data_IF_459528215417
#
_entry.id   IF_459528215417
#
_cell.length_a   1.000
_cell.length_b   1.000
_cell.length_c   1.000
_cell.angle_alpha   90.00
_cell.angle_beta   90.00
_cell.angle_gamma   90.00
#
_symmetry.space_group_name_H-M   'P 1'
#
loop_
_entity.id
_entity.type
_entity.pdbx_description
1 polymer ?
#
# COMPACT_ATOMS: atom_id res chain seq x y z
N UNK A 1 23.32 -11.97 6.02
CA UNK A 1 22.45 -11.49 4.67
C UNK A 1 20.73 -10.69 5.19
N UNK A 2 20.58 -9.42 4.86
CA UNK A 2 19.30 -8.79 5.39
C UNK A 2 18.46 -9.70 4.80
N UNK A 3 17.43 -9.16 5.93
CA UNK A 3 15.93 -9.87 6.03
C UNK A 3 14.94 -9.22 4.87
N UNK A 4 14.34 -9.50 4.22
CA UNK A 4 13.78 -8.39 2.47
C UNK A 4 12.90 -7.86 3.49
N UNK A 5 12.63 -6.77 2.97
CA UNK A 5 11.59 -5.81 3.02
C UNK A 5 10.43 -6.28 3.25
N UNK A 6 9.36 -6.06 3.69
CA UNK A 6 7.77 -6.61 3.72
C UNK A 6 6.53 -5.42 3.81
N UNK A 7 6.26 -5.96 2.61
CA UNK A 7 5.24 -4.75 1.75
C UNK A 7 3.86 -5.45 1.85
N UNK A 8 2.80 -4.41 2.17
CA UNK A 8 1.33 -5.24 1.75
C UNK A 8 1.11 -3.98 1.38
N UNK A 9 0.55 -5.36 -0.02
CA UNK A 9 -0.32 -4.58 -1.00
C UNK A 9 -1.98 -4.85 -0.58
N UNK A 10 -2.82 -3.54 -0.72
CA UNK A 10 -3.52 -3.58 -0.49
C UNK A 10 -4.67 -3.14 -2.13
N UNK A 11 -5.21 -3.93 -2.52
CA UNK A 11 -6.54 -3.35 -3.74
C UNK A 11 -7.01 -4.81 -3.84
N UNK A 12 -8.97 -3.79 -3.83
CA UNK A 12 -9.76 -4.74 -4.43
C UNK A 12 -9.65 -5.73 -5.63
N UNK A 13 -9.08 -4.55 -6.69
CA UNK A 13 -9.09 -4.91 -8.32
C UNK A 13 -7.76 -6.39 -8.08
N UNK A 14 -8.53 -7.74 -8.25
CA UNK A 14 -7.53 -8.43 -8.65
C UNK A 14 -6.50 -8.43 -9.39
N UNK A 15 -6.46 -8.44 -10.34
CA UNK A 15 -5.32 -8.17 -11.53
C UNK A 15 -4.31 -6.99 -10.96
N UNK A 16 -4.88 -5.84 -10.48
CA UNK A 16 -3.67 -5.12 -9.86
C UNK A 16 -2.91 -5.20 -8.97
N UNK A 17 -3.76 -5.79 -8.01
CA UNK A 17 -2.90 -6.38 -6.77
C UNK A 17 -1.85 -7.41 -7.28
N UNK A 18 -2.63 -8.54 -8.10
CA UNK A 18 -1.51 -8.94 -8.71
C UNK A 18 -0.42 -9.14 -9.40
N UNK A 19 -0.37 -7.59 -10.08
CA UNK A 19 0.43 -7.53 -10.91
C UNK A 19 1.57 -6.23 -9.94
N UNK A 20 1.22 -5.58 -9.06
CA UNK A 20 1.82 -5.40 -8.08
C UNK A 20 2.94 -6.21 -7.31
N UNK A 21 2.35 -6.99 -6.58
CA UNK A 21 2.54 -8.00 -6.04
C UNK A 21 3.76 -8.96 -6.56
N UNK A 22 3.57 -9.48 -7.55
CA UNK A 22 4.28 -10.07 -8.30
C UNK A 22 5.39 -9.22 -8.55
N UNK A 23 5.34 -8.41 -9.43
CA UNK A 23 6.19 -7.37 -9.88
C UNK A 23 7.16 -7.31 -8.70
N UNK A 24 7.15 -6.91 -7.41
CA UNK A 24 7.94 -6.97 -6.22
C UNK A 24 8.41 -7.43 -5.63
N UNK A 25 7.69 -8.70 -5.66
CA UNK A 25 8.37 -10.39 -5.40
C UNK A 25 9.82 -10.66 -6.69
N UNK A 26 9.73 -10.26 -7.35
CA UNK A 26 10.82 -10.29 -8.37
C UNK A 26 11.75 -9.64 -8.04
N UNK A 27 11.42 -8.64 -7.44
CA UNK A 27 12.59 -7.26 -6.88
C UNK A 27 13.25 -8.04 -5.56
N UNK A 28 12.54 -9.24 -5.16
CA UNK A 28 13.05 -9.58 -3.89
C UNK A 28 12.47 -9.15 -2.23
N UNK A 29 11.64 -8.36 -2.65
CA UNK A 29 10.76 -8.34 -1.56
C UNK A 29 9.82 -9.04 -1.06
N UNK A 30 9.55 -9.04 0.28
CA UNK A 30 8.52 -10.35 1.07
C UNK A 30 7.12 -9.33 1.01
N UNK A 31 6.42 -10.19 0.23
CA UNK A 31 4.72 -9.07 -0.34
C UNK A 31 4.08 -10.39 -0.06
N UNK A 32 3.14 -9.52 0.73
CA UNK A 32 1.94 -10.11 1.49
C UNK A 32 0.84 -9.04 0.49
N UNK A 33 -0.99 -10.19 0.68
CA UNK A 33 -1.63 -9.33 -0.30
C UNK A 33 -2.88 -9.00 0.58
N UNK A 34 -4.08 -8.04 0.58
CA UNK A 34 -5.19 -8.15 1.18
C UNK A 34 -6.12 -7.51 -0.24
N UNK A 35 -7.00 -7.69 -0.49
CA UNK A 35 -8.33 -7.72 -1.44
C UNK A 35 -9.38 -6.42 -0.54
N UNK A 36 -9.20 -5.79 0.50
CA UNK A 36 -9.96 -4.79 1.09
C UNK A 36 -9.36 -4.22 2.12
N UNK A 37 -9.95 -3.38 3.19
CA UNK A 37 -9.35 -2.77 4.16
C UNK A 37 -9.46 -3.54 5.14
N UNK A 38 -10.79 -4.22 5.71
CA UNK A 38 -11.03 -5.18 6.45
C UNK A 38 -10.08 -6.18 6.83
N UNK A 39 -9.31 -7.04 5.73
CA UNK A 39 -8.16 -7.92 5.28
C UNK A 39 -7.21 -7.49 5.25
N UNK A 40 -6.31 -6.12 5.31
CA UNK A 40 -5.94 -5.41 5.57
C UNK A 40 -5.34 -4.97 6.83
N UNK A 41 -5.98 -4.74 7.60
CA UNK A 41 -6.25 -4.46 9.54
C UNK A 41 -6.12 -5.48 9.78
N UNK A 42 -6.63 -6.69 9.34
CA UNK A 42 -6.38 -8.22 10.20
C UNK A 42 -4.51 -8.36 9.84
N UNK A 43 -4.41 -7.92 8.53
CA UNK A 43 -2.83 -8.77 8.07
C UNK A 43 -1.77 -7.52 9.65
N UNK A 44 -2.56 -6.68 9.28
CA UNK A 44 -1.62 -5.72 10.09
C UNK A 44 -1.71 -5.59 11.91
N UNK A 45 -2.80 -6.51 11.99
CA UNK A 45 -2.25 -7.23 13.43
C UNK A 45 -1.70 -8.02 14.25
N UNK A 46 -0.97 -9.27 12.60
CA UNK A 46 -0.59 -9.84 12.84
C UNK A 46 0.94 -10.08 12.35
N UNK A 47 1.39 -8.87 11.70
CA UNK A 47 2.58 -8.51 11.18
C UNK A 47 3.34 -6.91 11.15
N UNK A 48 3.99 -6.48 11.48
CA UNK A 48 4.47 -4.92 10.74
C UNK A 48 5.35 -5.18 9.99
N UNK A 49 4.58 -4.58 8.38
CA UNK A 49 5.16 -4.31 7.58
C UNK A 49 6.02 -2.78 7.52
N UNK A 50 7.37 -3.02 6.19
CA UNK A 50 7.69 -1.98 6.26
C UNK A 50 7.12 -1.03 5.18
N UNK A 51 6.30 -1.36 4.39
CA UNK A 51 5.48 -0.85 3.58
C UNK A 51 3.94 -1.21 3.56
N UNK A 52 3.07 -0.15 3.21
CA UNK A 52 1.73 -0.56 3.07
C UNK A 52 1.73 0.31 0.97
N UNK A 53 1.31 -0.07 0.61
CA UNK A 53 0.59 0.06 -0.63
C UNK A 53 -0.94 -0.16 -1.20
N UNK A 54 -1.54 0.78 -0.80
CA UNK A 54 -3.26 0.91 -0.51
C UNK A 54 -3.94 1.51 -1.68
N UNK A 55 -4.95 1.04 -2.45
CA UNK A 55 -5.68 1.87 -3.33
C UNK A 55 -6.78 2.57 -2.30
N UNK A 56 -7.05 3.84 -3.02
CA UNK A 56 -8.12 4.65 -2.02
C UNK A 56 -9.31 4.77 -2.14
N UNK A 57 -10.14 3.60 -3.43
CA UNK A 57 -10.90 3.49 -3.31
C UNK A 57 -11.45 2.10 -2.99
N UNK A 58 -12.15 1.45 -1.97
CA UNK A 58 -12.12 0.16 -2.27
C UNK A 58 -13.52 -0.23 -1.08
N UNK A 59 -14.06 -1.11 -1.42
CA UNK A 59 -15.52 -1.48 -0.17
C UNK A 59 -15.03 -1.72 1.00
N UNK A 60 -16.09 -1.38 2.21
CA UNK A 60 -16.20 -1.75 2.97
C UNK A 60 -15.54 -0.56 3.92
N UNK A 61 -14.01 -0.86 4.32
CA UNK A 61 -12.91 0.26 4.95
C UNK A 61 -12.45 0.55 3.65
N UNK A 62 -12.04 2.10 3.48
CA UNK A 62 -10.86 2.60 2.34
C UNK A 62 -10.14 2.64 3.02
N UNK A 63 -9.19 3.01 2.26
CA UNK A 63 -7.81 3.58 2.55
C UNK A 63 -7.89 4.44 3.73
N UNK A 64 -8.35 5.50 3.68
CA UNK A 64 -8.16 6.70 5.09
C UNK A 64 -8.54 5.79 6.04
N UNK A 65 -9.55 4.94 6.60
CA UNK A 65 -9.89 4.44 7.15
C UNK A 65 -9.04 3.13 8.08
N UNK A 66 -8.06 2.74 7.18
CA UNK A 66 -6.80 1.92 7.14
C UNK A 66 -5.65 2.97 8.16
N UNK A 67 -5.41 4.14 7.32
CA UNK A 67 -5.15 4.91 7.76
C UNK A 67 -4.67 5.61 9.12
N UNK A 68 -6.46 5.71 9.25
CA UNK A 68 -6.67 5.97 10.45
C UNK A 68 -6.30 5.09 11.71
N UNK A 69 -6.55 4.07 11.34
CA UNK A 69 -6.23 2.74 12.56
C UNK A 69 -5.15 2.79 12.75
N UNK A 70 -4.21 2.90 11.47
CA UNK A 70 -2.69 2.43 11.95
C UNK A 70 -1.88 3.79 12.68
N UNK A 71 -2.42 5.40 12.23
CA UNK A 71 -2.08 6.21 12.92
C UNK A 71 -2.19 5.79 14.42
N UNK A 72 -3.47 5.13 14.66
CA UNK A 72 -4.04 5.01 16.31
C UNK A 72 -2.93 4.41 17.07
N UNK A 73 -2.73 3.18 16.19
CA UNK A 73 -1.97 2.32 16.74
C UNK A 73 -0.31 2.53 16.95
N UNK A 74 -0.16 4.13 15.71
CA UNK A 74 1.32 4.16 15.75
C UNK A 74 2.01 3.52 15.22
N UNK A 75 2.09 2.84 14.06
CA UNK A 75 2.61 1.76 13.18
C UNK A 75 3.65 2.59 12.74
N UNK A 76 4.85 1.78 12.66
CA UNK A 76 6.13 2.77 11.87
C UNK A 76 5.76 2.18 10.38
N UNK A 77 5.00 1.91 10.11
CA UNK A 77 4.87 1.39 8.67
C UNK A 77 4.42 2.09 7.43
N UNK A 78 5.17 2.88 6.37
CA UNK A 78 5.78 3.82 5.59
C UNK A 78 3.94 3.67 4.37
N UNK A 79 3.85 4.46 3.54
CA UNK A 79 2.49 4.51 3.09
C UNK A 79 2.97 4.74 1.59
N UNK A 80 2.25 4.38 0.84
CA UNK A 80 2.34 4.80 -1.06
C UNK A 80 0.83 4.49 -1.35
N UNK A 81 -0.23 5.24 -1.87
CA UNK A 81 -1.48 5.16 -2.00
C UNK A 81 -1.74 5.14 -3.57
N UNK A 82 -2.37 4.30 -4.15
CA UNK A 82 -2.66 4.09 -5.95
C UNK A 82 -3.76 4.65 -5.71
N UNK A 83 -4.70 5.21 -7.04
CA UNK A 83 -6.02 5.28 -6.91
C UNK A 83 -5.87 5.93 -8.81
N UNK A 84 -7.25 5.80 -9.00
CA UNK A 84 -7.92 6.25 -10.25
C UNK A 84 -8.85 7.62 -10.02
N UNK A 85 -8.85 8.06 -8.87
CA UNK A 85 -9.12 9.33 -8.89
C UNK A 85 -8.56 10.34 -7.41
N UNK A 86 -6.99 10.51 -8.13
CA UNK A 86 -6.28 11.31 -7.05
C UNK A 86 -6.85 12.94 -6.71
N UNK A 87 -7.93 13.63 -6.50
CA UNK A 87 -8.98 14.29 -6.39
C UNK A 87 -8.81 14.33 -4.87
N UNK A 88 -9.80 12.96 -4.67
CA UNK A 88 -10.29 12.55 -3.03
C UNK A 88 -8.91 12.70 -1.99
N UNK A 89 -7.39 12.75 -2.51
CA UNK A 89 -6.87 12.94 -1.49
C UNK A 89 -6.62 13.86 -1.30
N UNK A 90 -6.94 15.41 -2.04
CA UNK A 90 -6.95 16.65 -1.24
C UNK A 90 -7.94 16.69 -0.26
N UNK A 91 -8.72 16.13 -0.78
CA UNK A 91 -10.55 16.48 -0.02
C UNK A 91 -10.19 15.52 1.37
N UNK A 92 -9.50 15.06 1.35
CA UNK A 92 -9.28 14.00 2.66
C UNK A 92 -7.99 14.29 3.50
N UNK A 93 -7.09 15.41 3.17
CA UNK A 93 -6.00 15.76 3.72
C UNK A 93 -4.87 14.71 3.66
N UNK A 94 -4.74 14.03 2.96
CA UNK A 94 -3.73 12.64 2.49
C UNK A 94 -2.98 13.22 1.02
N UNK A 95 -3.10 14.52 0.49
CA UNK A 95 -2.32 14.71 -0.60
C UNK A 95 -0.61 15.00 -0.34
N UNK A 96 0.03 14.85 0.82
CA UNK A 96 1.12 15.14 1.29
C UNK A 96 2.01 13.22 0.89
N UNK A 97 1.14 12.31 0.99
CA UNK A 97 1.36 11.33 0.91
C UNK A 97 2.09 10.47 -0.47
N UNK A 98 3.05 10.04 -0.81
CA UNK A 98 3.10 9.58 -1.90
C UNK A 98 2.31 8.77 -2.53
N UNK A 99 1.93 9.15 -4.20
CA UNK A 99 0.21 8.54 -4.54
C UNK A 99 0.47 8.39 -6.26
N UNK A 100 -0.10 7.00 -6.20
CA UNK A 100 0.16 6.68 -8.22
C UNK A 100 -0.70 6.87 -8.79
N UNK A 101 -1.43 7.48 -9.83
CA UNK A 101 -2.68 7.41 -10.53
C UNK A 101 -2.38 6.20 -11.36
N UNK A 102 -3.97 5.39 -10.99
CA UNK A 102 -3.76 4.32 -12.49
C UNK A 102 -4.26 5.19 -13.99
N UNK A 103 -3.59 4.72 -15.12
CA UNK A 103 -2.52 3.50 -15.11
C UNK A 103 -1.37 4.09 -14.32
N UNK A 104 -0.19 3.46 -14.08
CA UNK A 104 0.97 3.89 -13.75
C UNK A 104 1.86 2.72 -14.22
N UNK A 105 3.52 3.27 -13.68
CA UNK A 105 4.63 2.56 -14.34
C UNK A 105 5.06 1.78 -13.15
N UNK A 106 4.76 0.66 -13.15
CA UNK A 106 5.70 -0.40 -12.05
C UNK A 106 6.58 0.32 -11.92
N UNK A 107 7.54 0.71 -12.06
CA UNK A 107 9.28 0.92 -12.21
C UNK A 107 9.43 1.97 -11.85
N UNK A 108 8.38 3.01 -11.71
CA UNK A 108 8.38 4.47 -11.47
C UNK A 108 7.84 3.54 -10.08
N UNK A 109 7.06 3.15 -9.02
CA UNK A 109 6.52 2.67 -8.29
C UNK A 109 7.93 1.70 -7.42
N UNK A 110 7.90 1.02 -8.33
CA UNK A 110 9.83 0.25 -7.41
C UNK A 110 10.47 1.39 -7.07
N UNK A 111 10.66 2.44 -7.52
CA UNK A 111 11.74 3.23 -7.24
C UNK A 111 11.56 4.35 -6.08
N UNK A 112 10.00 4.66 -6.45
CA UNK A 112 9.49 4.84 -4.67
C UNK A 112 9.56 4.40 -3.77
N UNK A 113 9.47 2.72 -3.92
CA UNK A 113 9.49 1.72 -2.61
C UNK A 113 10.79 1.55 -2.57
N UNK A 114 11.89 1.92 -2.94
CA UNK A 114 13.25 2.14 -2.49
C UNK A 114 13.66 3.11 -1.89
N UNK A 115 13.31 4.17 -2.20
CA UNK A 115 13.37 5.64 -1.46
C UNK A 115 12.74 5.16 -0.15
N UNK A 116 11.45 5.17 -0.20
CA UNK A 116 11.21 4.55 1.59
C UNK A 116 11.44 3.53 2.14
N UNK A 117 12.12 2.68 1.73
CA UNK A 117 11.94 1.13 2.41
C UNK A 117 13.85 0.72 2.42
N UNK A 118 14.25 1.12 1.40
CA UNK A 118 15.89 1.13 1.02
C UNK A 118 16.55 1.99 1.63
#
# INVERSE_FOLDING_TARGET
>A
MATPKSILVVDNEVRSRRNIAYFLREQNYDVEEADDGVSALDVLQKKTFDLMICDVVMPRLSAFDVIDEMKSRSLPTSIILITGHPDLLAEKGLGNLPCFTKPFNLYDLYHKVQELVD
#
